data_IF_084727967212
#
_entry.id   IF_084727967212
#
_cell.length_a   1.000
_cell.length_b   1.000
_cell.length_c   1.000
_cell.angle_alpha   90.00
_cell.angle_beta   90.00
_cell.angle_gamma   90.00
#
_symmetry.space_group_name_H-M   'P 1'
#
loop_
_entity.id
_entity.type
_entity.pdbx_description
1 polymer ?
#
# COMPACT_ATOMS: atom_id res chain seq x y z
N UNK A 1 -3.40 -3.38 -8.94
CA UNK A 1 -1.92 -2.96 -8.78
C UNK A 1 -1.39 -1.76 -8.07
N UNK A 2 0.05 -1.43 -8.15
CA UNK A 2 0.13 -0.25 -7.68
C UNK A 2 0.24 1.23 -8.74
N UNK A 3 0.18 0.61 -10.33
CA UNK A 3 -0.04 1.50 -11.02
C UNK A 3 -1.35 2.48 -10.81
N UNK A 4 -2.48 1.40 -10.84
CA UNK A 4 -3.32 2.12 -10.51
C UNK A 4 -3.76 3.13 -9.33
N UNK A 5 -3.42 2.67 -8.11
CA UNK A 5 -3.68 3.22 -7.11
C UNK A 5 -2.59 4.91 -7.26
N UNK A 6 -1.22 4.41 -7.99
CA UNK A 6 -0.42 5.83 -8.43
C UNK A 6 -1.38 6.89 -9.33
N UNK A 7 -2.38 6.73 -9.74
CA UNK A 7 -3.04 7.25 -10.86
C UNK A 7 -4.14 7.87 -10.22
N UNK A 8 -4.77 7.40 -9.17
CA UNK A 8 -5.56 7.65 -8.35
C UNK A 8 -5.17 8.58 -7.43
N UNK A 9 -4.28 8.85 -6.74
CA UNK A 9 -3.24 9.59 -5.89
C UNK A 9 -2.79 10.62 -6.89
N UNK A 10 -2.96 10.73 -7.98
CA UNK A 10 -2.75 12.43 -8.72
C UNK A 10 -4.16 12.91 -8.34
N UNK A 11 -4.64 13.20 -8.14
CA UNK A 11 -5.90 13.94 -7.96
C UNK A 11 -6.05 14.23 -6.38
N UNK A 12 -5.42 15.86 -6.63
CA UNK A 12 -5.04 16.01 -5.23
C UNK A 12 -6.43 16.63 -4.87
N UNK A 13 -7.38 16.46 -5.03
CA UNK A 13 -8.66 17.27 -4.37
C UNK A 13 -9.49 16.22 -3.78
N UNK A 14 -9.33 14.53 -3.55
CA UNK A 14 -10.12 13.93 -2.97
C UNK A 14 -8.73 13.28 -1.47
N UNK A 15 -9.04 13.49 -0.50
CA UNK A 15 -8.55 13.18 0.38
C UNK A 15 -8.27 11.49 0.48
N UNK A 16 -7.12 10.80 0.93
CA UNK A 16 -7.05 9.71 0.56
C UNK A 16 -6.62 9.07 2.21
N UNK A 17 -7.07 7.90 2.24
CA UNK A 17 -6.64 7.19 3.71
C UNK A 17 -5.97 5.75 3.50
N UNK A 18 -4.87 5.80 3.49
CA UNK A 18 -3.69 4.71 3.35
C UNK A 18 -3.85 3.58 4.91
N UNK A 19 -4.62 2.69 4.99
CA UNK A 19 -4.48 1.77 6.24
C UNK A 19 -2.95 0.99 6.28
N UNK A 20 -2.76 0.72 7.20
CA UNK A 20 -1.60 -0.44 7.63
C UNK A 20 -2.05 -1.34 9.03
N UNK A 21 -1.75 -2.52 8.66
CA UNK A 21 -2.02 -3.47 9.86
C UNK A 21 -0.72 -3.58 10.52
N UNK A 22 -1.41 -4.47 11.46
CA UNK A 22 0.09 -4.38 12.82
C UNK A 22 0.33 -6.31 12.81
N UNK A 23 0.89 -6.69 13.49
CA UNK A 23 1.68 -7.95 13.59
C UNK A 23 0.95 -9.25 13.14
N UNK A 24 -0.52 -8.97 13.25
CA UNK A 24 -1.07 -9.86 12.47
C UNK A 24 -1.90 -9.54 10.84
N UNK A 25 -1.70 -8.37 10.78
CA UNK A 25 -2.59 -7.57 9.41
C UNK A 25 -3.40 -6.85 9.98
N UNK A 26 -4.62 -6.47 8.84
CA UNK A 26 -5.78 -6.10 9.08
C UNK A 26 -6.87 -7.03 8.72
N UNK A 27 -7.76 -6.62 9.87
CA UNK A 27 -8.46 -7.97 10.02
C UNK A 27 -9.81 -7.73 8.53
N UNK A 28 -10.36 -8.99 8.65
CA UNK A 28 -11.27 -9.09 7.50
C UNK A 28 -12.01 -8.09 7.48
N UNK A 29 -13.28 -7.51 8.45
CA UNK A 29 -13.69 -6.46 8.09
C UNK A 29 -13.07 -5.15 7.29
N UNK A 30 -12.01 -4.34 7.84
CA UNK A 30 -11.39 -3.18 7.46
C UNK A 30 -11.04 -3.68 6.17
N UNK A 31 -10.65 -4.76 5.42
CA UNK A 31 -10.15 -4.91 4.24
C UNK A 31 -11.34 -5.73 3.11
N UNK A 32 -12.73 -5.84 3.81
CA UNK A 32 -13.95 -5.93 3.30
C UNK A 32 -14.60 -4.17 3.04
N UNK A 33 -14.39 -3.16 3.93
CA UNK A 33 -14.84 -1.96 3.82
C UNK A 33 -13.99 -0.97 2.96
N UNK A 34 -12.92 -1.25 2.37
CA UNK A 34 -11.93 -0.79 1.89
C UNK A 34 -11.99 -0.61 0.39
N UNK A 35 -12.06 0.72 -0.22
CA UNK A 35 -12.47 1.30 -1.74
C UNK A 35 -11.53 0.24 -2.43
N UNK A 36 -9.88 -0.03 -1.57
CA UNK A 36 -9.16 -0.58 -2.78
C UNK A 36 -8.24 -1.33 -1.97
N UNK A 37 -7.97 -2.91 -2.11
CA UNK A 37 -6.87 -3.23 -1.46
C UNK A 37 -5.65 -3.81 -2.25
N UNK A 38 -4.27 -3.04 -1.86
CA UNK A 38 -3.31 -3.09 -2.97
C UNK A 38 -2.64 -4.60 -2.81
N UNK A 39 -2.67 -5.12 -3.95
CA UNK A 39 -1.24 -6.32 -4.07
C UNK A 39 -0.10 -6.74 -3.24
N UNK A 40 0.23 -7.42 -2.71
CA UNK A 40 1.07 -8.17 -1.41
C UNK A 40 2.13 -7.38 -2.14
N UNK A 41 3.19 -7.28 -1.53
CA UNK A 41 4.54 -6.90 -2.35
C UNK A 41 5.21 -8.09 -2.54
N UNK A 42 5.83 -8.78 -3.22
CA UNK A 42 6.33 -9.78 -4.10
C UNK A 42 7.45 -9.91 -3.10
N UNK A 43 7.95 -10.46 -2.87
CA UNK A 43 9.25 -11.46 -2.50
C UNK A 43 9.73 -12.79 -3.23
N UNK A 44 10.78 -13.14 -2.82
CA UNK A 44 11.39 -14.97 -3.60
C UNK A 44 11.16 -15.40 -2.44
N UNK A 45 9.94 -16.09 -2.64
CA UNK A 45 8.76 -16.91 -1.65
C UNK A 45 8.98 -16.66 -0.13
N UNK A 46 9.08 -15.21 -0.06
CA UNK A 46 8.74 -14.79 1.83
C UNK A 46 8.69 -13.43 1.67
N UNK A 47 7.03 -13.20 2.00
CA UNK A 47 7.48 -11.05 2.27
C UNK A 47 6.54 -11.15 3.27
N UNK A 48 7.12 -11.79 4.71
CA UNK A 48 6.87 -10.93 5.94
C UNK A 48 7.80 -10.28 6.74
N UNK A 49 6.96 -9.07 6.06
CA UNK A 49 7.62 -7.71 6.01
C UNK A 49 7.33 -7.36 7.32
N UNK A 50 7.93 -6.59 8.55
CA UNK A 50 8.02 -5.56 9.65
C UNK A 50 6.92 -4.64 8.80
N UNK A 51 6.16 -4.34 9.44
CA UNK A 51 4.64 -3.40 9.00
C UNK A 51 5.42 -1.96 8.78
N UNK A 52 6.94 -1.46 9.29
CA UNK A 52 7.86 -0.25 8.98
C UNK A 52 8.28 -0.88 8.00
N UNK A 53 8.98 -1.59 7.66
CA UNK A 53 9.28 -1.90 6.06
C UNK A 53 8.29 -1.82 5.06
N UNK A 54 7.15 -2.39 5.20
CA UNK A 54 6.52 -2.70 4.61
C UNK A 54 5.43 -1.18 3.96
N UNK A 55 5.27 -0.64 4.87
CA UNK A 55 5.06 0.93 4.39
C UNK A 55 5.84 1.67 3.63
N UNK A 56 6.97 1.58 4.49
CA UNK A 56 8.58 2.29 3.53
C UNK A 56 8.71 2.13 1.91
N UNK A 57 8.48 0.81 1.98
CA UNK A 57 7.97 -0.05 0.31
C UNK A 57 6.73 0.08 -0.29
N UNK A 58 5.79 0.20 0.20
CA UNK A 58 4.53 1.15 0.06
C UNK A 58 4.69 2.40 -0.74
N UNK A 59 4.62 3.40 0.42
CA UNK A 59 5.17 4.61 0.10
C UNK A 59 6.24 5.08 -0.97
N UNK A 60 7.75 4.24 -1.40
CA UNK A 60 8.00 4.60 -2.20
C UNK A 60 7.78 4.17 -3.20
N UNK A 61 6.80 2.79 -3.65
CA UNK A 61 6.37 2.59 -4.90
C UNK A 61 5.10 3.40 -5.48
N UNK A 62 4.26 4.48 -4.84
CA UNK A 62 3.35 4.95 -4.74
C UNK A 62 3.90 6.48 -4.95
N UNK A 63 5.13 7.41 -3.93
CA UNK A 63 4.80 8.60 -3.69
C UNK A 63 6.55 8.53 -4.49
N UNK A 64 7.30 7.75 -4.73
CA UNK A 64 8.85 7.90 -4.83
C UNK A 64 8.75 8.21 -6.08
N UNK A 65 9.79 9.66 -6.14
CA UNK A 65 10.32 9.76 -7.32
C UNK A 65 11.61 8.59 -8.07
N UNK A 66 10.76 8.39 -9.55
CA UNK A 66 11.84 7.79 -10.28
C UNK A 66 12.93 8.02 -11.04
N UNK A 67 12.48 9.26 -11.31
CA UNK A 67 13.55 10.27 -11.66
C UNK A 67 14.62 10.95 -11.79
N UNK A 68 15.60 10.41 -11.82
CA UNK A 68 17.18 10.53 -11.90
C UNK A 68 17.77 10.07 -13.27
#
# INVERSE_FOLDING_TARGET
>A
DFGLLKKLLKDETTPYFILFGTGWGLTQEVKDDSDYVLAPIEGKGYNHLSVRSAVAIILDRLLGDRTM
#
